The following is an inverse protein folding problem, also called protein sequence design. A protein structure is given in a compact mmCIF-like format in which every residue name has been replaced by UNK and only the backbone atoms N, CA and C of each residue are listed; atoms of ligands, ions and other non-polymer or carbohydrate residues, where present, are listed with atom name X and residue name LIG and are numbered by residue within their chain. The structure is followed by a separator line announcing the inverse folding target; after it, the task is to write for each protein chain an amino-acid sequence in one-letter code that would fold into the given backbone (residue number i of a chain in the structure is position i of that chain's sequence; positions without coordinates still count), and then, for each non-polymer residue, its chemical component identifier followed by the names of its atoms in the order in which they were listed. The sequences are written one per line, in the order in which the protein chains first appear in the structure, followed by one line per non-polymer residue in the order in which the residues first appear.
data_IF_244480612610
#
_entry.id   IF_244480612610
#
_cell.length_a   1.000
_cell.length_b   1.000
_cell.length_c   1.000
_cell.angle_alpha   90.00
_cell.angle_beta   90.00
_cell.angle_gamma   90.00
#
_symmetry.space_group_name_H-M   'P 1'
#
loop_
_entity.id
_entity.type
_entity.pdbx_description
1 polymer ?
#
# COMPACT_ATOMS: atom_id res chain seq x y z
N UNK A 1 28.65 -18.22 -22.65
CA UNK A 1 28.98 -17.88 -21.12
C UNK A 1 28.89 -16.16 -20.40
N UNK A 2 29.15 -15.38 -20.87
CA UNK A 2 28.85 -14.45 -20.62
C UNK A 2 27.50 -13.83 -21.14
N UNK A 3 27.07 -13.96 -22.30
CA UNK A 3 26.17 -13.83 -22.91
C UNK A 3 24.46 -14.20 -21.93
N UNK A 4 25.01 -15.08 -21.44
CA UNK A 4 23.54 -16.08 -20.23
C UNK A 4 23.63 -15.47 -18.92
N UNK A 5 25.20 -14.91 -18.14
CA UNK A 5 24.90 -13.78 -17.24
C UNK A 5 24.35 -12.35 -17.42
N UNK A 6 24.93 -11.73 -18.93
CA UNK A 6 24.20 -10.73 -19.20
C UNK A 6 22.96 -10.73 -19.00
N UNK A 7 21.95 -11.91 -20.16
CA UNK A 7 20.90 -12.01 -20.29
C UNK A 7 20.25 -11.49 -18.57
N UNK A 8 20.42 -12.82 -18.15
CA UNK A 8 19.61 -12.94 -16.67
C UNK A 8 20.38 -11.67 -15.53
N UNK A 9 21.34 -10.83 -15.93
CA UNK A 9 21.57 -9.30 -15.47
C UNK A 9 20.84 -8.48 -15.89
N UNK A 10 20.60 -8.56 -17.42
CA UNK A 10 19.12 -7.42 -17.87
C UNK A 10 18.00 -7.93 -17.15
N UNK A 11 17.28 -8.85 -17.05
CA UNK A 11 16.01 -9.35 -16.83
C UNK A 11 15.85 -9.36 -15.51
N UNK A 12 16.81 -9.27 -14.47
CA UNK A 12 17.11 -8.72 -12.74
C UNK A 12 16.37 -7.50 -13.42
N UNK A 13 17.55 -6.55 -13.72
CA UNK A 13 17.28 -5.16 -13.68
C UNK A 13 15.75 -4.88 -14.08
N UNK A 14 14.87 -5.39 -14.50
CA UNK A 14 13.84 -5.33 -15.63
C UNK A 14 12.72 -5.42 -14.21
N UNK A 15 13.09 -6.19 -13.27
CA UNK A 15 12.35 -6.84 -12.10
C UNK A 15 12.80 -6.14 -10.59
N UNK A 16 13.72 -4.77 -10.49
CA UNK A 16 14.74 -4.77 -9.85
C UNK A 16 13.82 -4.04 -8.48
N UNK A 17 12.39 -3.68 -8.67
CA UNK A 17 11.58 -3.41 -7.32
C UNK A 17 11.43 -4.44 -6.44
N UNK A 18 11.94 -4.53 -5.76
CA UNK A 18 11.13 -5.72 -4.85
C UNK A 18 10.37 -5.49 -3.74
N UNK A 19 9.55 -4.47 -4.08
CA UNK A 19 8.45 -4.13 -3.54
C UNK A 19 7.32 -4.82 -4.16
N UNK A 20 7.63 -5.14 -5.75
CA UNK A 20 6.51 -5.47 -6.26
C UNK A 20 6.67 -6.54 -7.01
N UNK A 21 8.00 -7.01 -7.22
CA UNK A 21 8.61 -8.50 -7.80
C UNK A 21 9.53 -8.96 -6.76
N UNK A 22 9.01 -10.35 -7.73
CA UNK A 22 10.31 -11.25 -6.47
C UNK A 22 10.87 -12.17 -8.35
N UNK A 23 12.18 -11.33 -8.42
CA UNK A 23 13.15 -12.37 -9.23
C UNK A 23 14.50 -12.51 -8.60
N UNK A 24 14.59 -13.90 -8.22
CA UNK A 24 15.77 -14.33 -7.77
C UNK A 24 15.99 -15.24 -8.00
N UNK A 25 16.62 -15.49 -9.24
CA UNK A 25 17.51 -16.53 -10.11
C UNK A 25 18.87 -16.57 -10.32
N UNK A 26 19.32 -17.43 -9.98
CA UNK A 26 20.71 -17.99 -10.01
C UNK A 26 20.96 -18.94 -10.74
N UNK A 27 22.57 -18.92 -11.87
CA UNK A 27 22.57 -20.20 -12.39
C UNK A 27 23.45 -21.30 -11.26
N UNK A 28 23.05 -21.99 -11.69
CA UNK A 28 23.22 -23.53 -10.40
C UNK A 28 24.24 -24.24 -10.86
N UNK A 29 24.22 -24.49 -12.55
CA UNK A 29 25.11 -25.57 -13.58
C UNK A 29 25.38 -24.60 -14.68
N UNK A 30 27.10 -25.01 -15.25
CA UNK A 30 26.98 -23.97 -16.77
C UNK A 30 27.51 -25.08 -16.88
N UNK A 31 27.25 -25.43 -18.24
CA UNK A 31 28.35 -26.73 -19.34
C UNK A 31 28.23 -25.67 -20.51
N UNK A 32 28.92 -25.99 -21.47
CA UNK A 32 29.34 -25.39 -22.56
C UNK A 32 27.89 -25.12 -23.53
N UNK A 33 27.02 -26.31 -23.71
CA UNK A 33 25.61 -25.72 -24.18
C UNK A 33 24.69 -26.21 -23.81
N UNK A 34 24.58 -26.09 -22.26
CA UNK A 34 23.65 -26.34 -20.99
C UNK A 34 23.88 -25.65 -19.79
N UNK A 35 22.69 -24.94 -19.66
CA UNK A 35 22.67 -24.27 -18.27
C UNK A 35 21.31 -24.18 -17.47
N UNK A 36 21.54 -24.82 -16.49
CA UNK A 36 20.75 -25.01 -15.03
C UNK A 36 20.36 -23.93 -14.33
N UNK A 37 19.34 -23.40 -14.56
CA UNK A 37 18.86 -22.25 -13.22
C UNK A 37 17.96 -22.83 -12.32
N UNK A 38 18.09 -22.35 -11.04
CA UNK A 38 17.32 -22.43 -9.75
C UNK A 38 17.24 -20.61 -9.20
N UNK A 39 15.76 -20.99 -8.23
CA UNK A 39 15.42 -19.59 -7.66
C UNK A 39 13.64 -19.62 -7.67
N UNK A 40 13.67 -18.33 -7.69
CA UNK A 40 11.93 -18.04 -7.60
C UNK A 40 11.82 -16.59 -8.58
N UNK A 41 10.76 -16.49 -9.39
CA UNK A 41 10.22 -15.75 -9.49
C UNK A 41 8.76 -15.37 -8.92
N UNK A 42 8.24 -14.07 -9.12
CA UNK A 42 6.48 -14.13 -8.94
C UNK A 42 5.37 -14.56 -10.02
N UNK A 43 5.88 -14.11 -11.16
CA UNK A 43 5.15 -14.22 -11.94
C UNK A 43 6.20 -15.07 -13.18
N UNK A 44 4.78 -15.68 -14.35
CA UNK A 44 5.44 -17.14 -14.93
C UNK A 44 6.01 -15.67 -16.27
N UNK A 45 5.54 -14.88 -16.62
CA UNK A 45 6.01 -13.87 -17.59
C UNK A 45 7.91 -13.36 -17.18
N UNK A 46 8.36 -13.65 -16.40
CA UNK A 46 9.17 -13.56 -15.98
C UNK A 46 10.09 -14.17 -16.50
N UNK A 47 10.14 -15.37 -15.92
CA UNK A 47 10.36 -16.56 -16.57
C UNK A 47 10.19 -16.61 -18.30
N UNK A 48 9.44 -16.54 -18.76
CA UNK A 48 9.50 -15.80 -20.10
C UNK A 48 10.16 -14.99 -20.54
N UNK A 49 10.08 -13.96 -20.07
CA UNK A 49 11.09 -13.12 -20.33
C UNK A 49 12.85 -13.29 -20.30
N UNK A 50 13.53 -14.07 -19.18
CA UNK A 50 14.28 -14.62 -19.07
C UNK A 50 14.59 -15.62 -20.38
N UNK A 51 14.40 -16.48 -20.61
CA UNK A 51 14.02 -17.43 -21.27
C UNK A 51 14.60 -16.58 -22.85
N UNK A 52 13.00 -15.74 -23.59
CA UNK A 52 13.76 -15.66 -24.50
C UNK A 52 14.90 -14.39 -24.81
N UNK A 53 15.14 -13.61 -23.45
CA UNK A 53 16.36 -13.00 -23.40
C UNK A 53 17.99 -13.98 -23.72
N UNK A 54 17.56 -14.95 -23.24
CA UNK A 54 18.72 -16.01 -23.26
C UNK A 54 18.70 -16.60 -24.68
N UNK A 55 17.53 -16.90 -24.97
CA UNK A 55 17.50 -17.68 -26.32
C UNK A 55 17.97 -16.86 -27.52
N UNK A 56 17.58 -15.08 -27.21
CA UNK A 56 18.80 -14.08 -28.08
C UNK A 56 19.60 -13.84 -28.36
N UNK A 57 20.59 -13.98 -26.99
CA UNK A 57 21.45 -13.76 -26.83
C UNK A 57 22.79 -15.15 -26.91
N UNK A 58 22.39 -16.19 -26.42
CA UNK A 58 22.88 -17.87 -26.81
C UNK A 58 21.89 -18.89 -26.91
N UNK A 59 21.75 -18.91 -28.55
CA UNK A 59 20.52 -19.44 -29.20
C UNK A 59 20.90 -20.79 -29.16
N UNK A 60 22.27 -20.82 -28.98
CA UNK A 60 23.02 -22.62 -29.14
C UNK A 60 22.95 -23.45 -27.48
N UNK A 61 22.19 -22.69 -26.57
CA UNK A 61 21.72 -23.17 -24.82
C UNK A 61 20.84 -23.27 -25.02
N UNK A 62 21.01 -24.47 -24.32
CA UNK A 62 19.43 -25.27 -23.85
C UNK A 62 19.55 -24.90 -22.38
N UNK A 63 18.36 -24.00 -21.98
CA UNK A 63 18.28 -23.80 -20.78
C UNK A 63 17.21 -24.48 -19.42
N UNK A 64 17.99 -24.83 -18.89
CA UNK A 64 16.44 -25.93 -17.78
C UNK A 64 16.38 -24.77 -16.77
N UNK A 65 14.92 -24.17 -16.38
CA UNK A 65 14.43 -23.89 -15.90
C UNK A 65 13.44 -23.96 -14.52
N UNK A 66 13.76 -25.56 -14.35
CA UNK A 66 12.83 -26.77 -13.90
C UNK A 66 12.71 -26.15 -12.33
N UNK A 67 14.05 -26.22 -12.12
CA UNK A 67 14.23 -25.66 -10.00
C UNK A 67 13.94 -24.29 -10.21
N UNK A 68 13.79 -23.38 -10.99
CA UNK A 68 12.86 -22.23 -10.75
C UNK A 68 11.33 -22.13 -10.59
N UNK A 69 10.46 -21.57 -9.05
CA UNK A 69 9.45 -21.78 -8.67
C UNK A 69 9.10 -20.26 -9.24
N UNK A 70 7.40 -20.09 -9.77
CA UNK A 70 6.71 -19.25 -9.74
C UNK A 70 5.92 -19.17 -8.63
N UNK A 71 5.59 -18.04 -7.78
CA UNK A 71 5.21 -17.67 -6.30
C UNK A 71 3.74 -17.69 -6.94
N UNK A 72 3.20 -16.63 -7.44
CA UNK A 72 2.12 -16.47 -8.25
C UNK A 72 1.42 -17.21 -8.90
N UNK A 73 0.40 -17.95 -8.98
CA UNK A 73 -0.44 -18.74 -9.81
C UNK A 73 -2.34 -18.59 -9.78
N UNK A 74 -2.89 -18.70 -10.92
CA UNK A 74 -3.86 -18.82 -10.86
C UNK A 74 -4.64 -19.65 -9.32
N UNK A 75 -3.92 -20.34 -9.04
CA UNK A 75 -4.43 -21.13 -7.74
C UNK A 75 -3.63 -20.89 -6.02
N UNK A 76 -3.10 -19.18 -6.25
CA UNK A 76 -2.64 -19.38 -4.94
C UNK A 76 -3.34 -18.76 -4.46
N UNK A 77 -3.48 -19.13 -3.27
CA UNK A 77 -4.51 -18.71 -1.88
C UNK A 77 -4.98 -17.45 -1.51
N UNK A 78 -5.72 -16.90 -1.79
CA UNK A 78 -6.40 -15.72 -1.19
C UNK A 78 -6.97 -15.66 0.24
N UNK A 79 -6.27 -14.51 1.24
CA UNK A 79 -6.86 -14.36 2.23
C UNK A 79 -7.00 -12.96 2.82
N UNK A 80 -7.88 -13.03 4.04
CA UNK A 80 -8.14 -11.75 3.73
C UNK A 80 -7.53 -10.95 5.64
N UNK A 81 -7.20 -9.76 6.00
CA UNK A 81 -6.81 -9.76 7.37
C UNK A 81 -7.98 -9.98 8.21
N UNK A 82 -8.06 -10.76 8.98
CA UNK A 82 -8.87 -10.70 10.05
C UNK A 82 -8.78 -9.81 11.38
N UNK A 83 -7.88 -9.03 11.80
CA UNK A 83 -7.81 -8.62 12.99
C UNK A 83 -8.12 -7.10 12.59
N UNK A 84 -8.02 -5.86 13.75
CA UNK A 84 -8.29 -4.82 12.95
C UNK A 84 -7.44 -3.95 12.41
N UNK A 85 -6.07 -4.14 12.90
CA UNK A 85 -5.08 -3.77 11.93
C UNK A 85 -3.84 -4.50 11.98
N UNK A 86 -2.98 -5.16 11.59
CA UNK A 86 -1.73 -5.82 11.44
C UNK A 86 -0.78 -4.57 10.02
N UNK A 87 0.80 -5.02 10.60
CA UNK A 87 1.53 -4.87 10.00
C UNK A 87 2.09 -5.40 8.71
N UNK A 88 3.09 -4.93 7.60
CA UNK A 88 3.33 -5.79 6.87
C UNK A 88 5.19 -5.54 6.67
N UNK A 89 5.65 -6.55 6.62
CA UNK A 89 7.53 -6.46 7.48
C UNK A 89 8.24 -7.16 6.16
N UNK A 90 9.37 -6.10 5.92
CA UNK A 90 10.97 -7.01 5.03
C UNK A 90 10.77 -8.31 5.35
N UNK A 91 11.07 -8.90 6.66
CA UNK A 91 10.85 -10.40 6.84
C UNK A 91 10.39 -10.61 7.88
N UNK A 92 10.61 -12.13 7.55
CA UNK A 92 9.45 -13.03 8.39
C UNK A 92 9.59 -13.23 10.06
N UNK A 93 9.94 -11.43 10.58
CA UNK A 93 9.94 -11.32 12.00
C UNK A 93 9.69 -9.73 12.67
N UNK A 94 9.43 -10.22 13.79
CA UNK A 94 8.58 -8.51 14.36
C UNK A 94 9.70 -7.61 14.67
N UNK A 95 10.96 -8.20 14.94
CA UNK A 95 12.39 -7.63 14.66
C UNK A 95 12.92 -6.77 13.32
N UNK A 96 12.04 -6.89 11.99
CA UNK A 96 11.99 -6.61 10.73
C UNK A 96 11.14 -5.47 10.42
N UNK A 97 12.34 -4.25 9.77
CA UNK A 97 11.31 -2.66 9.42
C UNK A 97 9.40 -3.25 8.89
N UNK A 98 8.58 -2.24 9.66
CA UNK A 98 7.74 -2.37 8.92
C UNK A 98 7.20 -1.27 7.49
N UNK A 99 6.95 -2.29 6.68
CA UNK A 99 6.76 -1.51 5.38
C UNK A 99 5.64 -0.93 5.41
N UNK A 100 4.53 -1.38 5.77
CA UNK A 100 2.94 -0.87 5.56
C UNK A 100 2.16 -1.40 7.15
N UNK A 101 1.01 -1.00 6.88
CA UNK A 101 -0.35 -1.89 7.44
C UNK A 101 -1.53 -2.27 7.10
N UNK A 102 -1.83 -3.44 7.78
CA UNK A 102 -3.48 -3.79 6.77
C UNK A 102 -4.49 -3.92 7.65
N UNK A 103 -5.78 -3.16 7.35
CA UNK A 103 -6.89 -2.95 7.61
C UNK A 103 -7.41 -4.11 7.89
N UNK A 104 -8.59 -4.14 8.42
CA UNK A 104 -9.70 -5.47 8.80
C UNK A 104 -10.26 -5.74 7.37
N UNK A 105 -10.15 -6.93 6.90
CA UNK A 105 -11.07 -7.15 5.45
C UNK A 105 -10.14 -7.08 4.20
N UNK A 106 -8.87 -6.41 4.65
CA UNK A 106 -7.78 -6.55 3.24
C UNK A 106 -7.61 -7.68 2.85
N UNK A 107 -8.01 -7.80 1.20
CA UNK A 107 -7.33 -9.18 0.48
C UNK A 107 -5.69 -9.33 0.43
N UNK A 108 -5.18 -10.69 0.53
CA UNK A 108 -3.95 -10.44 0.28
C UNK A 108 -3.78 -11.99 -0.47
N UNK A 109 -3.23 -12.01 -1.40
CA UNK A 109 -2.33 -13.33 -1.92
C UNK A 109 -1.38 -14.25 -1.34
N UNK A 110 -1.17 -15.37 -0.67
CA UNK A 110 -0.25 -16.12 -0.32
C UNK A 110 0.72 -16.52 -1.13
N UNK A 111 1.78 -16.11 -1.01
CA UNK A 111 3.04 -16.37 -2.24
C UNK A 111 3.99 -17.80 -1.74
N UNK A 112 4.42 -17.53 -0.81
CA UNK A 112 5.12 -18.65 0.83
C UNK A 112 4.79 -18.37 1.62
N UNK A 113 5.36 -19.42 2.89
CA UNK A 113 4.82 -19.20 4.37
C UNK A 113 6.30 -20.11 4.95
N UNK A 114 7.01 -19.48 5.79
CA UNK A 114 7.76 -19.52 7.00
C UNK A 114 7.64 -19.71 8.04
N UNK A 115 6.93 -20.78 8.92
CA UNK A 115 6.41 -20.53 10.13
C UNK A 115 5.26 -20.22 10.65
N UNK A 116 5.17 -19.18 11.49
CA UNK A 116 3.74 -18.46 11.68
C UNK A 116 3.70 -17.00 10.57
N UNK A 117 4.80 -17.07 9.37
CA UNK A 117 4.87 -15.80 8.66
C UNK A 117 4.47 -16.05 6.92
N UNK A 118 3.65 -15.49 6.53
CA UNK A 118 3.71 -15.47 5.17
C UNK A 118 3.87 -14.11 4.50
N UNK A 119 4.64 -14.62 3.48
CA UNK A 119 4.82 -13.74 2.30
C UNK A 119 3.85 -13.85 1.06
N UNK A 120 2.97 -12.28 1.20
CA UNK A 120 2.04 -11.80 0.89
C UNK A 120 2.41 -10.85 -0.60
N UNK A 121 1.34 -11.15 -1.18
CA UNK A 121 0.82 -9.70 -2.30
C UNK A 121 -0.19 -9.09 -1.74
N UNK A 122 -0.68 -7.72 -2.55
CA UNK A 122 -1.56 -6.99 -1.40
C UNK A 122 -2.07 -6.46 -3.49
N UNK A 123 -3.67 -6.09 -3.44
CA UNK A 123 -3.95 -6.13 -4.36
C UNK A 123 -3.48 -5.29 -5.11
N UNK A 124 -2.64 -4.36 -4.44
CA UNK A 124 -2.03 -2.71 -5.42
C UNK A 124 -0.76 -3.50 -5.99
N UNK A 125 -0.32 -4.82 -5.38
CA UNK A 125 1.20 -5.21 -5.63
C UNK A 125 2.10 -5.39 -4.84
N UNK A 126 1.77 -4.75 -4.15
CA UNK A 126 2.91 -4.17 -2.52
C UNK A 126 2.99 -5.96 -2.10
N UNK A 127 4.18 -6.26 -2.06
CA UNK A 127 4.97 -7.29 -1.22
C UNK A 127 5.35 -7.20 0.06
N UNK A 128 5.13 -8.24 0.88
CA UNK A 128 6.06 -8.43 2.27
C UNK A 128 5.43 -9.46 3.02
N UNK A 129 5.84 -9.36 3.97
CA UNK A 129 6.26 -10.42 5.39
C UNK A 129 4.71 -10.16 6.36
N UNK A 130 3.56 -11.06 6.38
CA UNK A 130 2.38 -10.56 7.15
C UNK A 130 2.42 -11.98 8.11
N UNK A 131 2.08 -11.56 9.61
CA UNK A 131 1.64 -12.43 10.38
C UNK A 131 0.73 -13.65 9.93
N UNK A 132 0.36 -14.56 10.06
CA UNK A 132 -0.29 -15.57 9.45
C UNK A 132 -1.56 -16.07 10.63
N UNK A 133 -1.35 -16.05 11.81
CA UNK A 133 -2.28 -15.52 12.34
C UNK A 133 -3.45 -14.88 12.43
N UNK A 134 -3.27 -13.32 12.07
CA UNK A 134 -3.91 -12.15 11.96
C UNK A 134 -4.95 -12.28 10.78
N UNK A 135 -4.54 -12.90 9.56
CA UNK A 135 -5.53 -13.38 8.63
C UNK A 135 -6.16 -14.38 9.02
N UNK A 136 -7.45 -14.23 8.03
CA UNK A 136 -8.51 -15.26 8.45
C UNK A 136 -9.02 -15.94 6.66
N UNK A 137 -9.14 -17.01 6.69
CA UNK A 137 -9.68 -17.92 5.33
C UNK A 137 -11.12 -17.65 5.53
N UNK A 138 -11.91 -17.34 6.85
CA UNK A 138 -13.38 -17.08 6.93
C UNK A 138 -13.61 -16.19 5.76
N UNK A 139 -14.88 -16.02 5.40
CA UNK A 139 -15.47 -15.38 4.45
C UNK A 139 -15.64 -13.74 5.06
N UNK A 140 -15.27 -12.72 4.65
CA UNK A 140 -15.61 -11.53 4.98
C UNK A 140 -17.03 -11.19 4.52
N UNK A 141 -18.23 -10.59 5.28
CA UNK A 141 -18.85 -9.74 4.65
C UNK A 141 -18.75 -8.79 3.86
N UNK A 142 -19.69 -8.70 2.62
CA UNK A 142 -19.57 -8.10 2.00
C UNK A 142 -19.63 -5.98 1.79
N UNK A 143 -18.80 -5.72 2.28
CA UNK A 143 -18.85 -3.99 2.56
C UNK A 143 -19.98 -3.05 1.90
N UNK A 144 -20.52 -2.55 2.92
CA UNK A 144 -21.46 -1.63 2.87
C UNK A 144 -21.14 -0.10 2.43
N UNK A 145 -20.14 -0.14 3.86
CA UNK A 145 -19.39 1.20 4.17
C UNK A 145 -18.04 1.25 4.28
N UNK A 146 -17.57 2.35 4.56
CA UNK A 146 -16.30 2.87 4.74
C UNK A 146 -16.32 3.70 6.03
N UNK A 147 -15.10 3.59 7.16
CA UNK A 147 -15.08 4.08 8.16
C UNK A 147 -14.19 5.73 7.73
N UNK A 148 -14.33 6.74 7.75
CA UNK A 148 -14.02 8.12 7.30
C UNK A 148 -13.63 8.68 8.83
N UNK A 149 -14.02 8.19 9.57
CA UNK A 149 -14.19 8.76 11.05
C UNK A 149 -12.12 8.20 11.13
N UNK A 150 -10.81 9.10 11.53
CA UNK A 150 -9.41 8.33 11.91
C UNK A 150 -9.44 7.27 12.75
N UNK A 151 -9.88 7.30 13.81
CA UNK A 151 -10.75 6.37 14.86
C UNK A 151 -11.99 5.89 15.61
N UNK A 152 -12.71 5.31 15.30
CA UNK A 152 -14.68 5.22 15.44
C UNK A 152 -14.11 4.33 16.79
N UNK A 153 -15.01 4.45 18.09
CA UNK A 153 -14.86 3.73 19.36
C UNK A 153 -16.14 2.41 18.94
N UNK A 154 -15.62 1.36 18.91
CA UNK A 154 -16.55 0.81 18.86
C UNK A 154 -17.27 -0.12 20.44
N UNK A 155 -18.61 -0.41 20.49
CA UNK A 155 -19.09 -0.63 21.65
C UNK A 155 -19.95 -1.84 21.72
N UNK A 156 -20.38 -2.51 22.62
CA UNK A 156 -20.87 -3.63 22.69
C UNK A 156 -22.22 -3.25 22.70
N UNK A 157 -23.19 -1.97 22.93
CA UNK A 157 -24.83 -1.40 22.44
C UNK A 157 -24.55 -0.45 22.34
N UNK A 158 -25.90 0.25 21.52
CA UNK A 158 -25.57 1.24 20.95
C UNK A 158 -25.67 2.36 21.87
N UNK A 159 -25.57 2.30 23.53
CA UNK A 159 -25.71 3.28 24.25
C UNK A 159 -24.60 3.85 24.52
N UNK A 160 -24.08 5.05 25.04
CA UNK A 160 -22.93 5.58 25.59
C UNK A 160 -22.57 4.50 26.40
N UNK A 161 -22.93 4.11 27.31
CA UNK A 161 -22.15 3.57 28.56
C UNK A 161 -22.07 1.80 28.27
N UNK A 162 -22.72 1.34 26.38
CA UNK A 162 -21.95 0.18 26.69
C UNK A 162 -20.30 0.07 26.60
N UNK A 163 -19.61 -1.42 26.81
CA UNK A 163 -18.29 -1.48 26.95
C UNK A 163 -17.66 -1.40 25.75
N UNK A 164 -16.63 -0.68 25.90
CA UNK A 164 -15.44 -0.83 24.27
C UNK A 164 -14.91 -2.09 24.32
N UNK A 165 -15.23 -2.16 23.07
CA UNK A 165 -14.75 -3.85 22.76
C UNK A 165 -13.90 -3.40 22.46
N UNK A 166 -13.57 -2.35 21.27
CA UNK A 166 -12.64 -2.12 19.88
C UNK A 166 -12.60 -0.69 19.83
N UNK A 167 -11.79 -0.38 18.73
CA UNK A 167 -11.37 0.49 17.57
C UNK A 167 -11.76 -0.06 16.01
N UNK A 168 -12.16 0.82 15.57
CA UNK A 168 -12.58 0.54 13.86
C UNK A 168 -11.72 1.78 13.26
N UNK A 169 -10.33 1.71 12.66
CA UNK A 169 -9.95 2.76 11.81
C UNK A 169 -10.43 3.28 10.89
N UNK A 170 -9.67 4.51 10.68
CA UNK A 170 -10.08 5.43 9.33
C UNK A 170 -10.14 4.55 7.96
N UNK A 171 -10.51 4.08 7.06
CA UNK A 171 -10.34 3.27 5.87
C UNK A 171 -10.95 2.02 5.92
N UNK A 172 -11.02 1.19 6.90
CA UNK A 172 -12.01 -0.14 6.86
C UNK A 172 -12.96 0.23 6.36
N UNK A 173 -13.24 -1.17 5.46
CA UNK A 173 -14.30 -1.07 4.53
C UNK A 173 -15.64 -2.33 5.89
N UNK A 174 -16.45 -1.88 5.99
CA UNK A 174 -17.43 -2.93 7.36
C UNK A 174 -18.86 -2.89 5.97
N UNK A 175 -19.58 -3.80 7.32
CA UNK A 175 -20.71 -4.02 6.47
C UNK A 175 -21.69 -3.42 7.53
N UNK A 176 -22.24 -2.60 7.36
CA UNK A 176 -23.38 -1.98 8.07
C UNK A 176 -24.72 -3.32 8.20
N UNK A 177 -25.36 -3.25 9.10
CA UNK A 177 -26.15 -4.02 10.26
C UNK A 177 -27.25 -3.71 10.13
N UNK A 178 -27.26 -2.64 11.24
CA UNK A 178 -28.44 -2.13 11.67
C UNK A 178 -28.65 -0.51 12.39
N UNK A 179 -29.20 0.57 12.52
CA UNK A 179 -29.21 1.61 12.55
C UNK A 179 -30.15 2.04 13.69
N UNK A 180 -29.68 2.43 14.95
CA UNK A 180 -30.33 2.83 15.94
C UNK A 180 -30.01 4.43 16.50
N UNK A 181 -30.90 5.64 16.05
CA UNK A 181 -30.74 7.05 16.47
C UNK A 181 -29.48 7.00 15.61
N UNK A 182 -28.12 7.52 16.31
CA UNK A 182 -27.13 8.51 15.70
C UNK A 182 -26.20 7.17 15.92
N UNK A 183 -26.09 6.25 15.89
CA UNK A 183 -25.62 4.85 16.21
C UNK A 183 -25.45 4.04 15.22
N UNK A 184 -24.80 3.30 14.17
CA UNK A 184 -24.79 1.85 13.81
C UNK A 184 -24.26 0.42 14.24
N UNK A 185 -24.56 -0.25 13.83
CA UNK A 185 -24.79 -1.44 13.82
C UNK A 185 -23.57 -1.92 13.13
N UNK A 186 -22.11 -2.53 12.86
CA UNK A 186 -20.95 -3.05 11.96
C UNK A 186 -20.97 -4.48 12.28
N UNK A 187 -20.60 -4.92 10.97
CA UNK A 187 -19.42 -6.55 11.26
C UNK A 187 -18.06 -5.75 10.78
N UNK A 188 -16.68 -5.48 11.52
CA UNK A 188 -15.88 -5.24 10.99
C UNK A 188 -15.02 -6.87 11.55
N UNK A 189 -13.80 -6.66 12.25
CA UNK A 189 -13.25 -7.45 13.02
C UNK A 189 -13.82 -8.52 13.99
N UNK A 190 -14.95 -7.42 14.49
CA UNK A 190 -16.00 -8.02 15.22
C UNK A 190 -16.97 -7.08 15.10
N UNK A 191 -17.96 -7.81 15.25
CA UNK A 191 -19.54 -6.89 15.79
C UNK A 191 -19.44 -5.87 16.55
N UNK A 192 -20.04 -4.67 16.18
CA UNK A 192 -20.40 -3.92 17.81
C UNK A 192 -21.14 -2.82 16.80
N UNK A 193 -21.45 -1.34 17.45
CA UNK A 193 -21.65 -0.52 17.75
C UNK A 193 -20.50 0.93 17.50
N UNK A 194 -20.85 1.49 16.57
CA UNK A 194 -20.08 3.37 15.88
C UNK A 194 -20.75 3.98 15.96
N UNK A 195 -19.99 5.55 15.73
CA UNK A 195 -21.33 6.33 15.42
C UNK A 195 -21.77 6.47 14.00
N UNK A 196 -23.12 6.20 13.74
CA UNK A 196 -23.17 6.60 12.17
C UNK A 196 -22.70 7.69 11.28
N UNK A 197 -22.28 9.25 12.16
CA UNK A 197 -21.25 9.81 11.15
C UNK A 197 -19.55 9.59 10.86
N UNK A 198 -19.68 8.09 11.65
CA UNK A 198 -18.30 8.56 11.39
C UNK A 198 -18.03 7.48 9.95
N UNK A 199 -19.14 6.77 9.34
CA UNK A 199 -19.35 6.02 8.23
C UNK A 199 -19.85 6.91 6.92
N UNK A 200 -19.40 6.02 5.36
CA UNK A 200 -19.72 6.86 4.47
C UNK A 200 -20.24 5.30 3.75
N UNK A 201 -21.55 5.33 3.04
CA UNK A 201 -22.05 4.44 2.10
C UNK A 201 -21.07 3.93 0.69
N UNK A 202 -20.56 2.87 0.64
CA UNK A 202 -19.57 2.88 -0.83
C UNK A 202 -20.76 3.19 -1.99
N UNK A 203 -21.81 3.18 -2.16
CA UNK A 203 -22.18 3.72 -3.31
C UNK A 203 -22.48 5.53 -2.61
N UNK A 204 -22.10 5.93 -1.94
CA UNK A 204 -22.54 7.60 -1.56
C UNK A 204 -20.78 8.00 -1.87
N UNK A 205 -19.97 6.73 -2.30
CA UNK A 205 -18.52 8.05 -2.62
C UNK A 205 -18.71 8.74 -3.92
N UNK A 206 -18.02 9.89 -3.94
CA UNK A 206 -17.86 10.86 -5.16
C UNK A 206 -17.57 10.10 -6.10
N UNK A 207 -18.47 9.99 -7.00
CA UNK A 207 -17.96 9.64 -8.09
C UNK A 207 -17.29 10.24 -9.46
N UNK A 208 -17.14 11.61 -9.10
CA UNK A 208 -16.54 12.45 -10.19
C UNK A 208 -15.24 13.43 -9.26
N UNK A 209 -14.20 13.51 -10.42
CA UNK A 209 -12.82 14.51 -9.81
C UNK A 209 -13.16 15.60 -9.01
N UNK A 210 -14.30 16.13 -9.59
CA UNK A 210 -14.50 17.76 -9.30
C UNK A 210 -15.16 17.50 -7.36
N UNK A 211 -15.80 16.44 -7.24
CA UNK A 211 -16.55 16.11 -6.23
C UNK A 211 -15.64 15.77 -5.19
N UNK A 212 -14.64 14.68 -5.88
CA UNK A 212 -13.54 14.06 -4.57
C UNK A 212 -12.81 15.03 -4.13
N UNK A 213 -12.49 16.59 -4.56
CA UNK A 213 -11.76 17.20 -4.07
C UNK A 213 -12.32 17.44 -2.55
N UNK A 214 -13.58 18.12 -2.49
CA UNK A 214 -13.81 19.06 -1.68
C UNK A 214 -13.99 18.00 -0.12
N UNK A 215 -14.17 16.76 -0.62
CA UNK A 215 -14.39 15.97 0.12
C UNK A 215 -13.54 15.15 1.05
N UNK A 216 -12.15 14.78 0.08
CA UNK A 216 -10.98 14.31 0.21
C UNK A 216 -10.40 15.81 1.43
N UNK A 217 -10.51 17.00 1.23
CA UNK A 217 -10.13 18.11 2.10
C UNK A 217 -10.51 18.02 3.68
N UNK A 218 -12.15 17.86 3.64
CA UNK A 218 -12.57 17.72 4.82
C UNK A 218 -12.09 16.45 5.49
N UNK A 219 -11.98 15.61 5.19
CA UNK A 219 -11.91 14.68 5.75
C UNK A 219 -10.45 13.63 6.11
N UNK A 220 -9.47 14.09 5.13
CA UNK A 220 -8.12 14.94 5.39
C UNK A 220 -7.35 15.43 6.63
N UNK A 221 -8.16 16.66 6.80
CA UNK A 221 -7.75 17.46 7.78
C UNK A 221 -8.12 17.10 9.46
N UNK A 222 -9.06 16.14 9.40
CA UNK A 222 -9.23 15.30 10.75
C UNK A 222 -7.93 14.39 11.14
N UNK A 223 -6.81 13.96 9.83
CA UNK A 223 -5.82 13.33 10.27
C UNK A 223 -4.59 14.12 11.40
N UNK A 224 -4.86 15.97 11.09
CA UNK A 224 -3.73 16.69 11.71
C UNK A 224 -3.74 16.25 13.11
N UNK A 225 -2.28 16.16 13.85
CA UNK A 225 -1.99 15.91 15.01
C UNK A 225 -2.14 14.00 15.23
N UNK A 226 -2.07 13.32 14.17
CA UNK A 226 -2.00 12.18 14.07
C UNK A 226 -0.19 11.75 14.22
N UNK A 227 0.81 11.12 15.24
CA UNK A 227 1.79 11.34 14.83
C UNK A 227 2.58 10.71 13.98
N UNK A 228 3.82 11.07 13.32
CA UNK A 228 4.22 10.23 12.05
C UNK A 228 4.98 8.71 12.82
N UNK A 229 4.61 7.84 12.48
CA UNK A 229 5.23 6.33 11.98
C UNK A 229 5.41 5.57 10.57
N UNK A 230 6.37 5.29 10.54
CA UNK A 230 7.02 4.68 9.58
C UNK A 230 6.81 3.42 9.10
N UNK A 231 5.99 3.24 7.61
CA UNK A 231 5.18 2.50 7.15
C UNK A 231 3.66 2.36 8.10
N UNK A 232 3.17 3.25 8.45
CA UNK A 232 2.12 3.17 8.81
C UNK A 232 1.09 4.00 8.35
N UNK A 233 -0.08 3.67 8.17
CA UNK A 233 -1.32 3.22 7.47
C UNK A 233 -2.37 3.83 8.33
N UNK A 234 -2.81 4.52 8.91
CA UNK A 234 -3.72 4.84 10.04
C UNK A 234 -3.80 6.25 11.11
N UNK A 235 -5.07 6.36 12.12
CA UNK A 235 -4.81 7.30 12.74
C UNK A 235 -3.90 6.61 14.44
N UNK A 236 -3.54 5.61 14.46
CA UNK A 236 -2.78 5.09 14.99
C UNK A 236 -1.21 5.65 14.84
N UNK A 237 -0.82 6.00 14.15
CA UNK A 237 0.25 6.54 13.66
C UNK A 237 0.75 6.60 12.24
N UNK A 238 1.18 7.82 11.38
CA UNK A 238 0.75 7.40 9.53
C UNK A 238 2.09 7.89 9.03
N UNK A 239 2.47 7.54 7.87
CA UNK A 239 3.79 8.29 7.08
C UNK A 239 3.05 9.01 5.91
N UNK A 240 3.88 9.81 5.36
CA UNK A 240 3.75 10.60 4.68
C UNK A 240 3.15 10.15 3.16
N UNK A 241 2.92 9.14 2.42
CA UNK A 241 2.75 8.18 1.48
C UNK A 241 1.14 7.60 2.18
N UNK A 242 1.42 7.03 3.35
CA UNK A 242 0.04 6.60 4.25
C UNK A 242 -0.94 7.64 4.05
N UNK A 243 -0.88 8.42 4.28
CA UNK A 243 -1.65 9.64 4.16
C UNK A 243 -2.00 10.06 3.35
N UNK A 244 -1.58 10.12 2.11
CA UNK A 244 -1.64 10.58 0.89
C UNK A 244 -2.58 9.20 0.28
N UNK A 245 -2.30 7.97 0.80
CA UNK A 245 -3.33 7.11 0.05
C UNK A 245 -4.32 6.91 1.14
N UNK A 246 -4.76 7.33 2.27
CA UNK A 246 -5.86 7.28 3.36
C UNK A 246 -6.66 7.86 2.87
N UNK A 247 -6.50 9.38 2.10
CA UNK A 247 -7.30 10.06 1.58
C UNK A 247 -7.63 10.16 0.20
N UNK A 248 -7.48 9.32 -0.37
CA UNK A 248 -7.55 8.57 -1.99
C UNK A 248 -8.54 7.81 -1.88
N UNK A 249 -8.31 6.70 -0.51
CA UNK A 249 -9.13 5.75 -0.30
C UNK A 249 -10.89 5.87 0.42
N UNK A 250 -10.56 7.32 1.13
CA UNK A 250 -11.59 7.63 1.78
C UNK A 250 -12.63 8.40 0.24
N UNK A 251 -11.98 9.11 -0.42
CA UNK A 251 -13.01 8.98 -1.96
C UNK A 251 -13.18 8.13 -2.69
N UNK A 252 -12.38 6.83 -2.64
CA UNK A 252 -13.07 5.58 -3.68
C UNK A 252 -11.76 5.57 -4.93
N UNK A 253 -10.67 5.73 -4.82
CA UNK A 253 -9.22 5.67 -5.24
C UNK A 253 -8.48 4.71 -4.17
N UNK A 254 -7.80 3.90 -4.83
CA UNK A 254 -6.60 3.42 -4.53
C UNK A 254 -5.21 3.89 -5.37
N UNK A 255 -4.16 4.28 -4.70
CA UNK A 255 -3.13 4.76 -4.93
C UNK A 255 -2.15 3.81 -4.27
N UNK A 256 -0.73 3.32 -5.49
CA UNK A 256 0.69 3.18 -4.70
C UNK A 256 0.71 3.32 -3.61
N UNK A 257 1.54 2.55 -2.18
CA UNK A 257 2.04 2.62 -0.94
C UNK A 257 3.13 4.15 -1.26
N UNK A 258 4.06 3.73 -1.74
CA UNK A 258 5.49 4.44 -1.46
C UNK A 258 4.84 5.74 -2.30
N UNK A 259 6.06 6.94 -2.33
CA UNK A 259 5.68 8.14 -2.75
C UNK A 259 6.38 8.35 -3.58
N UNK A 260 7.73 7.33 -4.23
CA UNK A 260 8.13 7.35 -5.21
C UNK A 260 7.02 6.94 -6.35
N UNK A 261 6.79 5.67 -6.25
CA UNK A 261 5.47 4.64 -6.73
C UNK A 261 4.31 5.88 -7.13
N UNK A 262 4.10 6.02 -6.09
CA UNK A 262 2.73 7.66 -6.25
C UNK A 262 3.19 8.31 -6.86
N UNK A 263 4.62 9.26 -7.62
CA UNK A 263 4.79 10.08 -8.09
C UNK A 263 4.79 9.21 -9.61
N UNK A 264 5.76 8.04 -9.95
CA UNK A 264 5.72 7.65 -11.00
C UNK A 264 4.20 7.09 -11.62
N UNK A 265 3.30 7.19 -10.60
CA UNK A 265 2.00 6.32 -11.39
C UNK A 265 0.95 7.38 -11.74
N UNK A 266 1.31 8.56 -11.33
CA UNK A 266 0.47 9.94 -10.97
C UNK A 266 0.60 10.53 -12.51
N UNK A 267 -0.73 11.65 -12.61
CA UNK A 267 -0.45 12.41 -13.54
C UNK A 267 0.28 13.35 -13.38
N UNK A 268 1.09 13.92 -14.42
CA UNK A 268 2.29 14.98 -14.01
C UNK A 268 1.81 16.31 -14.23
N UNK A 269 1.59 17.17 -13.08
CA UNK A 269 0.88 18.39 -13.24
C UNK A 269 1.94 19.49 -13.02
N UNK A 270 1.41 21.05 -13.49
CA UNK A 270 2.29 22.04 -13.38
C UNK A 270 1.44 23.24 -12.45
N UNK A 271 1.83 23.84 -11.13
CA UNK A 271 0.88 24.55 -11.00
C UNK A 271 0.29 25.75 -11.95
N UNK A 272 -0.70 26.51 -11.74
CA UNK A 272 -1.36 26.53 -10.27
C UNK A 272 -1.74 24.62 -9.78
N UNK A 273 -2.18 24.13 -8.34
CA UNK A 273 -2.04 23.01 -8.25
C UNK A 273 -3.48 23.12 -7.29
N UNK A 274 -4.30 22.33 -7.54
CA UNK A 274 -5.61 21.97 -7.46
C UNK A 274 -5.64 21.07 -5.99
N UNK A 275 -6.40 21.20 -4.85
CA UNK A 275 -6.88 20.82 -3.99
C UNK A 275 -7.04 18.73 -4.29
N UNK A 276 -6.00 18.45 -3.18
CA UNK A 276 -5.66 17.03 -4.07
C UNK A 276 -5.05 16.62 -4.96
N UNK A 277 -4.09 17.64 -5.11
CA UNK A 277 -2.78 17.11 -6.26
C UNK A 277 -1.25 16.75 -5.17
N UNK A 278 -0.85 15.48 -5.35
CA UNK A 278 -0.06 15.61 -4.45
C UNK A 278 1.49 16.06 -4.93
N UNK A 279 2.16 16.80 -3.81
CA UNK A 279 3.46 16.98 -4.08
C UNK A 279 4.04 16.05 -3.47
N UNK A 280 6.13 16.03 -4.55
CA UNK A 280 6.48 15.50 -3.90
C UNK A 280 7.99 15.99 -3.92
N UNK A 281 8.88 15.57 -2.64
CA UNK A 281 9.88 15.75 -2.15
C UNK A 281 11.39 14.81 -2.38
N UNK A 282 12.69 15.21 -2.65
CA UNK A 282 13.62 14.49 -2.99
C UNK A 282 14.53 14.78 -1.76
N UNK A 283 15.42 13.92 -1.37
CA UNK A 283 16.64 14.09 -0.43
C UNK A 283 18.14 14.53 -1.58
N UNK A 284 18.63 15.01 -1.21
CA UNK A 284 20.08 15.03 -1.85
C UNK A 284 20.85 13.77 -1.53
N UNK A 285 21.41 13.06 -2.71
CA UNK A 285 22.31 11.76 -1.77
C UNK A 285 21.62 10.31 -1.44
N UNK A 286 19.81 10.46 -1.35
CA UNK A 286 19.01 9.12 -1.86
C UNK A 286 19.18 8.85 -2.58
N UNK A 287 19.42 7.21 -2.26
CA UNK A 287 19.28 5.86 -3.33
C UNK A 287 17.25 6.41 -4.11
N UNK A 288 16.64 6.85 -3.57
CA UNK A 288 15.42 7.41 -4.33
C UNK A 288 15.24 8.61 -4.58
N UNK A 289 15.07 9.13 -5.49
CA UNK A 289 14.93 10.71 -6.01
C UNK A 289 13.61 11.25 -5.17
N UNK A 290 12.56 10.79 -5.25
CA UNK A 290 11.54 11.10 -4.14
C UNK A 290 11.27 10.07 -3.06
N UNK A 291 11.46 10.53 -1.66
CA UNK A 291 11.74 10.47 -0.67
C UNK A 291 10.15 10.85 0.41
N UNK A 292 9.33 11.92 -0.01
CA UNK A 292 8.19 12.45 0.69
C UNK A 292 7.18 12.95 -0.49
N UNK A 293 5.98 13.11 0.48
CA UNK A 293 4.71 13.36 -0.43
C UNK A 293 4.21 13.91 0.40
N UNK A 294 3.37 15.09 0.04
CA UNK A 294 2.50 16.14 0.56
C UNK A 294 1.22 15.78 -0.43
N UNK A 295 0.03 16.24 0.20
CA UNK A 295 -1.16 16.71 -0.30
C UNK A 295 -1.65 18.36 -0.60
N UNK A 296 -1.59 18.74 -1.93
CA UNK A 296 -1.96 20.26 -1.61
C UNK A 296 -3.18 20.33 -1.51
N UNK A 297 -3.38 21.69 -0.63
CA UNK A 297 -4.85 22.14 0.05
C UNK A 297 -5.28 23.14 -0.84
N UNK A 298 -4.37 23.41 -2.19
CA UNK A 298 -4.82 24.20 -3.17
C UNK A 298 -3.26 25.37 -3.08
N UNK A 299 -2.97 25.39 -4.31
CA UNK A 299 -1.90 25.88 -4.46
C UNK A 299 -0.19 25.07 -3.62
N UNK A 300 0.61 26.13 -2.84
CA UNK A 300 1.60 25.67 -2.79
C UNK A 300 1.07 25.46 -1.06
N UNK A 301 -0.22 25.37 -0.53
CA UNK A 301 -0.38 24.84 1.28
C UNK A 301 -0.38 23.56 0.69
N UNK A 302 -0.25 22.94 1.45
CA UNK A 302 0.19 21.50 1.89
C UNK A 302 -0.16 20.69 3.36
N UNK A 303 -1.06 19.28 3.43
CA UNK A 303 -1.39 18.70 4.15
C UNK A 303 -0.26 17.12 3.93
N UNK A 304 0.73 17.38 5.14
CA UNK A 304 1.74 15.77 4.69
C UNK A 304 1.43 15.73 6.61
N UNK A 305 2.02 14.32 6.46
CA UNK A 305 2.18 13.62 7.46
C UNK A 305 4.49 13.43 7.80
N UNK A 306 5.38 14.60 8.59
CA UNK A 306 6.07 14.81 8.39
C UNK A 306 6.95 14.51 9.77
N UNK A 307 7.78 14.08 9.71
CA UNK A 307 9.11 13.53 10.22
C UNK A 307 9.74 15.22 11.06
N UNK A 308 10.11 15.77 10.50
CA UNK A 308 10.50 17.18 10.75
C UNK A 308 9.40 17.51 11.72
N UNK A 309 8.03 17.37 11.89
CA UNK A 309 6.81 17.97 12.39
C UNK A 309 6.36 17.30 13.29
N UNK A 310 6.80 15.88 13.52
CA UNK A 310 6.65 14.37 14.24
C UNK A 310 5.18 14.24 13.74
N UNK A 311 4.32 14.37 12.54
CA UNK A 311 3.36 14.28 12.33
C UNK A 311 2.40 14.51 11.29
N UNK A 312 1.08 14.88 11.36
CA UNK A 312 0.47 14.80 10.32
C UNK A 312 0.04 16.52 10.77
N UNK A 313 0.58 17.87 9.90
CA UNK A 313 0.55 19.11 10.00
C UNK A 313 0.07 20.17 8.43
N UNK A 314 -0.58 21.18 8.45
CA UNK A 314 -0.26 21.80 7.71
C UNK A 314 0.88 22.78 7.50
N UNK A 315 1.75 23.05 6.37
CA UNK A 315 2.86 23.87 5.88
C UNK A 315 2.66 24.73 5.01
N UNK A 316 3.23 25.45 4.41
CA UNK A 316 3.36 26.53 2.77
C UNK A 316 4.91 25.88 2.46
N UNK A 317 4.73 25.17 1.48
CA UNK A 317 5.84 25.23 0.55
C UNK A 317 6.69 26.35 0.07
N UNK A 318 6.23 27.63 -0.53
CA UNK A 318 7.05 28.25 -0.35
C UNK A 318 7.63 28.76 0.86
N UNK A 319 7.33 29.07 1.74
CA UNK A 319 7.58 29.43 3.52
C UNK A 319 8.65 29.20 3.79
N UNK A 320 8.65 27.47 4.07
CA UNK A 320 9.49 26.51 4.51
C UNK A 320 10.73 26.01 3.25
N UNK A 321 11.80 26.68 4.20
CA UNK A 321 12.63 26.53 2.88
C UNK A 321 13.49 24.88 2.33
N UNK A 322 13.29 24.53 3.80
CA UNK A 322 13.68 22.88 3.03
C UNK A 322 12.32 22.08 2.52
N UNK A 323 11.20 22.92 2.47
CA UNK A 323 10.52 21.94 1.46
C UNK A 323 10.96 22.58 0.30
N UNK A 324 10.73 24.42 0.19
CA UNK A 324 11.50 24.67 -1.13
C UNK A 324 12.38 24.15 -1.92
N UNK A 325 13.58 23.97 -1.21
CA UNK A 325 14.74 23.11 -1.76
C UNK A 325 14.64 21.88 -2.35
N UNK A 326 14.02 20.89 -1.60
CA UNK A 326 13.33 19.53 -1.78
C UNK A 326 12.56 19.29 -2.98
N UNK A 327 11.95 20.36 -3.21
CA UNK A 327 10.52 20.09 -4.25
C UNK A 327 11.00 19.41 -5.57
N UNK A 328 10.27 18.12 -5.50
CA UNK A 328 10.89 17.44 -7.14
C UNK A 328 9.79 16.96 -8.16
N UNK A 329 8.52 17.39 -7.82
CA UNK A 329 7.52 17.75 -8.76
C UNK A 329 6.20 16.98 -8.26
N UNK A 330 4.90 17.24 -9.20
CA UNK A 330 3.78 17.13 -8.52
C UNK A 330 3.29 16.49 -9.59
N UNK A 331 2.45 15.51 -8.75
CA UNK A 331 1.20 14.57 -9.93
C UNK A 331 0.09 14.63 -9.36
N UNK A 332 -0.80 14.29 -9.61
CA UNK A 332 -2.53 14.23 -9.69
C UNK A 332 -3.14 13.28 -10.18
N UNK A 333 -3.99 12.27 -9.02
CA UNK A 333 -5.13 10.85 -9.54
C UNK A 333 -6.51 11.41 -9.56
N UNK A 334 -6.45 12.71 -9.60
CA UNK A 334 -7.70 13.38 -9.68
C UNK A 334 -7.88 14.47 -11.21
N UNK A 335 -7.09 13.55 -12.17
CA UNK A 335 -7.21 14.86 -13.80
C UNK A 335 -8.56 14.84 -14.16
#
# INVERSE_FOLDING_TARGET
MESVQTALAETAALFRDTRMWVFDVQIERMEADQVTLRGRVLEQNQLDALREAVASRAPQVCLDSSAVTVLRTPSTPCVHVGTNLTSLHAGPSWLSEQLSQLLFGMEVEILTQEGNWVYVRQADGYLGWAYRPYLSDAPVPEPTHIVVEPASIMRAAHNPQGEILSRVLGGTYVRLLSVQGDRAEIQAHQRGWINKADLRALNALPQSNTARRPVMMVDGTRMIGVPYLWGGCSANGIDCSGLAQLMHRWVGLNIARDADMQYEAGFKVEPPYRPGTLLFFGENGSARHITHVAVSLGGWTILHSSRARNGVYVDDVQGVAHLRESFAGAATYLY
#
